data_IF_681858736216
#
_entry.id   IF_681858736216
#
_cell.length_a   1.000
_cell.length_b   1.000
_cell.length_c   1.000
_cell.angle_alpha   90.00
_cell.angle_beta   90.00
_cell.angle_gamma   90.00
#
_symmetry.space_group_name_H-M   'P 1'
#
loop_
_entity.id
_entity.type
_entity.pdbx_description
1 polymer ?
#
# COMPACT_ATOMS: atom_id res chain seq x y z
N UNK A 1 -5.06 -16.43 11.14
CA UNK A 1 -3.84 -16.43 12.03
C UNK A 1 -3.30 -15.56 12.70
N UNK A 2 -3.46 -15.51 14.13
CA UNK A 2 -2.73 -14.34 14.94
C UNK A 2 -1.02 -14.36 14.09
N UNK A 3 -0.39 -12.84 13.47
CA UNK A 3 1.10 -12.87 13.57
C UNK A 3 1.69 -13.03 14.66
N UNK A 4 3.22 -13.46 14.93
CA UNK A 4 3.75 -13.77 15.93
C UNK A 4 4.53 -12.03 16.67
N UNK A 5 3.36 -11.38 17.31
CA UNK A 5 3.61 -10.04 18.20
C UNK A 5 3.15 -9.75 19.18
N UNK A 6 1.50 -10.23 18.76
CA UNK A 6 0.40 -9.70 19.70
C UNK A 6 0.22 -8.65 20.38
N UNK A 7 0.49 -7.87 19.33
CA UNK A 7 0.05 -6.35 19.46
C UNK A 7 -0.79 -5.62 18.48
N UNK A 8 -0.59 -6.32 17.37
CA UNK A 8 -1.42 -5.99 16.11
C UNK A 8 -1.62 -6.98 14.88
N UNK A 9 -3.29 -6.72 14.87
CA UNK A 9 -4.16 -7.64 14.48
C UNK A 9 -4.14 -7.06 12.92
N UNK A 10 -3.99 -7.78 11.75
CA UNK A 10 -3.90 -7.60 9.93
C UNK A 10 -4.61 -9.25 9.81
N UNK A 11 -6.09 -8.99 9.05
CA UNK A 11 -6.62 -9.80 9.38
C UNK A 11 -7.37 -9.69 7.42
N UNK A 12 -8.53 -10.77 7.44
CA UNK A 12 -8.68 -10.47 6.07
C UNK A 12 -7.46 -10.33 4.34
N UNK A 13 -8.25 -9.65 3.70
CA UNK A 13 -7.29 -9.33 2.29
C UNK A 13 -6.12 -9.01 2.55
N UNK A 14 -5.60 -8.57 3.66
CA UNK A 14 -4.47 -7.39 3.65
C UNK A 14 -3.31 -8.79 4.94
N UNK A 15 -4.00 -9.22 5.59
CA UNK A 15 -3.60 -10.64 6.14
C UNK A 15 -2.82 -11.73 4.92
N UNK A 16 -3.86 -11.64 3.73
CA UNK A 16 -3.23 -12.83 2.71
C UNK A 16 -2.22 -12.06 1.91
N UNK A 17 -2.38 -10.54 1.42
CA UNK A 17 -1.72 -9.61 0.94
C UNK A 17 0.13 -9.93 1.72
N UNK A 18 -0.02 -9.54 3.13
CA UNK A 18 1.14 -9.56 3.61
C UNK A 18 1.96 -11.04 3.81
N UNK A 19 0.89 -12.20 3.73
CA UNK A 19 1.57 -13.99 3.96
C UNK A 19 1.99 -13.65 2.47
N UNK A 20 1.12 -13.61 1.03
CA UNK A 20 1.95 -13.50 0.07
C UNK A 20 3.62 -12.80 -0.28
N UNK A 21 3.43 -11.79 0.52
CA UNK A 21 4.57 -10.68 0.60
C UNK A 21 5.34 -11.65 1.77
N UNK A 22 5.97 -12.96 2.09
CA UNK A 22 6.69 -13.28 2.89
C UNK A 22 6.80 -13.00 4.18
N UNK A 23 5.53 -11.81 4.86
CA UNK A 23 5.12 -11.90 5.88
C UNK A 23 5.98 -11.23 6.78
N UNK A 24 6.57 -11.51 7.78
CA UNK A 24 7.65 -10.86 8.73
C UNK A 24 8.79 -11.19 8.53
N UNK A 25 9.38 -12.01 7.35
CA UNK A 25 10.64 -12.25 6.57
C UNK A 25 10.23 -11.60 5.38
N UNK A 26 9.55 -10.98 4.99
CA UNK A 26 9.32 -10.43 3.86
C UNK A 26 9.77 -9.08 3.96
N UNK A 27 9.42 -8.48 2.84
CA UNK A 27 9.81 -6.79 2.58
C UNK A 27 9.75 -5.75 3.60
N UNK A 28 8.50 -6.25 4.22
CA UNK A 28 7.63 -4.92 4.61
C UNK A 28 8.08 -4.92 5.97
N UNK A 29 8.01 -6.23 6.76
CA UNK A 29 8.65 -5.98 7.89
C UNK A 29 7.51 -6.97 8.78
N UNK A 30 7.55 -6.48 10.32
CA UNK A 30 6.33 -6.43 11.11
C UNK A 30 5.19 -5.92 10.50
N UNK A 31 4.05 -6.12 11.31
CA UNK A 31 2.49 -4.84 11.35
C UNK A 31 3.21 -4.27 12.69
N UNK A 32 2.86 -2.74 11.98
CA UNK A 32 3.62 -1.57 13.57
C UNK A 32 1.62 -1.11 13.62
N UNK A 33 0.62 -1.52 13.03
CA UNK A 33 -0.91 -0.96 13.60
C UNK A 33 -1.75 -2.58 13.15
N UNK A 34 -2.52 -2.16 14.03
CA UNK A 34 -3.84 -2.88 13.75
C UNK A 34 -4.52 -2.40 11.98
N UNK A 35 -5.23 -3.70 11.90
CA UNK A 35 -6.05 -3.28 10.47
C UNK A 35 -6.76 -1.94 10.47
N UNK A 36 -6.82 -0.83 9.76
CA UNK A 36 -8.05 0.64 10.46
C UNK A 36 -8.39 0.55 9.14
N UNK A 37 -9.98 1.22 9.18
CA UNK A 37 -10.57 1.51 8.30
C UNK A 37 -10.23 2.81 7.78
N UNK A 38 -10.45 2.65 6.57
CA UNK A 38 -9.96 3.81 5.12
C UNK A 38 -11.57 3.69 4.42
N UNK A 39 -11.81 5.33 3.89
CA UNK A 39 -12.61 5.46 2.79
C UNK A 39 -13.15 4.28 1.62
N UNK A 40 -14.63 4.70 1.43
CA UNK A 40 -15.45 3.87 0.44
C UNK A 40 -15.49 2.43 1.04
N UNK A 41 -15.55 1.96 2.39
CA UNK A 41 -15.58 0.85 2.95
C UNK A 41 -13.82 -0.03 2.56
N UNK A 42 -12.66 0.78 2.62
CA UNK A 42 -11.55 -0.17 2.34
C UNK A 42 -10.63 -0.10 3.70
N UNK A 43 -9.52 -0.45 3.75
CA UNK A 43 -8.86 -1.02 5.10
C UNK A 43 -7.33 -1.03 4.49
N UNK A 44 -6.52 -0.21 5.88
CA UNK A 44 -4.97 0.11 5.61
C UNK A 44 -4.38 -0.83 7.08
N UNK A 45 -3.29 -1.38 6.83
CA UNK A 45 -2.13 -1.59 7.97
C UNK A 45 -1.11 -0.91 7.38
N UNK A 46 -0.05 -0.65 8.55
CA UNK A 46 1.29 -0.42 8.87
C UNK A 46 2.47 -0.68 9.29
N UNK A 47 3.04 -1.45 8.06
CA UNK A 47 4.59 -2.02 8.68
C UNK A 47 5.59 -1.44 8.24
N UNK A 48 6.28 -1.78 9.24
CA UNK A 48 8.02 -1.40 9.95
C UNK A 48 8.44 -0.65 8.14
N UNK A 49 8.10 -1.24 6.91
CA UNK A 49 8.75 -0.41 5.84
C UNK A 49 7.97 -0.21 4.79
N UNK A 50 6.49 -0.27 4.98
CA UNK A 50 5.61 0.23 3.66
C UNK A 50 4.49 -0.02 4.64
N UNK A 51 3.39 0.19 3.67
CA UNK A 51 1.73 -0.20 4.05
C UNK A 51 0.85 -1.15 2.98
N UNK A 52 -0.12 -1.98 3.48
CA UNK A 52 -0.81 -2.31 2.67
C UNK A 52 -2.27 -1.62 2.17
N UNK A 53 -3.00 -0.79 1.85
CA UNK A 53 -4.36 -0.61 1.70
C UNK A 53 -4.99 -1.71 0.35
N UNK A 54 -6.40 -1.99 0.96
CA UNK A 54 -7.30 -2.90 0.34
C UNK A 54 -8.60 -2.18 0.28
N UNK A 55 -9.06 -2.11 -1.06
CA UNK A 55 -10.54 -1.88 -0.98
C UNK A 55 -11.36 -2.83 -1.49
N UNK A 56 -12.77 -3.00 -1.59
CA UNK A 56 -13.43 -3.75 -2.02
C UNK A 56 -13.21 -3.80 -3.68
N UNK A 57 -13.06 -2.88 -4.53
CA UNK A 57 -12.80 -2.78 -5.76
C UNK A 57 -11.58 -2.75 -6.42
N UNK A 58 -10.28 -2.55 -5.83
CA UNK A 58 -9.24 -3.29 -6.36
C UNK A 58 -8.39 -4.10 -5.42
N UNK A 59 -8.50 -4.76 -4.12
CA UNK A 59 -7.70 -5.60 -3.45
C UNK A 59 -6.85 -4.70 -2.83
N UNK A 60 -6.35 -5.65 -2.06
CA UNK A 60 -5.03 -5.30 -1.32
C UNK A 60 -3.47 -5.16 -2.12
N UNK A 61 -2.71 -4.29 -1.78
CA UNK A 61 -1.56 -3.32 -2.76
C UNK A 61 -0.78 -2.96 -1.61
N UNK A 62 0.60 -3.39 -1.47
CA UNK A 62 1.74 -2.81 -0.76
C UNK A 62 2.07 -1.50 -1.66
N UNK A 63 2.62 -0.23 -0.86
CA UNK A 63 2.84 0.68 -0.78
C UNK A 63 3.86 0.78 0.28
N UNK A 64 4.98 1.77 -0.65
CA UNK A 64 6.17 1.65 0.49
C UNK A 64 7.17 3.77 -0.27
N UNK A 65 8.09 3.79 0.60
CA UNK A 65 8.79 4.41 -0.47
C UNK A 65 8.31 6.24 -0.32
N UNK A 66 8.99 6.44 -1.54
CA UNK A 66 8.58 8.11 -1.67
C UNK A 66 7.02 8.02 -2.88
N UNK A 67 6.59 6.72 -3.78
CA UNK A 67 5.28 6.73 -3.82
C UNK A 67 4.00 6.64 -3.08
N UNK A 68 4.10 5.87 -2.14
CA UNK A 68 3.70 6.06 -0.66
C UNK A 68 3.28 7.66 -0.07
N UNK A 69 4.61 8.30 -0.06
CA UNK A 69 4.23 9.73 0.51
C UNK A 69 3.90 10.71 -0.50
N UNK A 70 3.92 10.64 -1.43
CA UNK A 70 3.58 11.76 -2.75
C UNK A 70 1.88 11.34 -3.15
N UNK A 71 1.44 9.71 -2.88
CA UNK A 71 0.10 9.30 -2.82
C UNK A 71 -0.88 10.02 -1.61
N UNK A 72 -0.34 10.00 -0.35
CA UNK A 72 -0.37 10.15 0.59
C UNK A 72 -0.92 11.81 1.01
N UNK A 73 0.20 12.55 0.15
CA UNK A 73 0.24 13.95 0.17
C UNK A 73 -0.57 14.81 -0.44
N UNK A 74 -1.10 13.76 -1.86
CA UNK A 74 -1.99 14.26 -2.32
C UNK A 74 -3.75 13.84 -2.32
N UNK A 75 -3.85 13.22 -0.92
CA UNK A 75 -5.17 12.99 -0.37
C UNK A 75 -5.40 11.38 -0.15
N UNK A 76 -4.42 10.32 -0.82
CA UNK A 76 -3.99 9.12 -0.51
C UNK A 76 -5.62 8.47 -1.30
N UNK A 77 -6.65 8.14 -0.43
CA UNK A 77 -7.64 7.49 -0.80
C UNK A 77 -8.91 8.14 -1.47
N UNK A 78 -8.80 9.24 -0.67
CA UNK A 78 -10.18 10.38 -0.91
C UNK A 78 -9.57 11.49 -1.91
N UNK A 79 -7.92 11.15 -2.10
CA UNK A 79 -7.42 11.93 -3.16
C UNK A 79 -7.99 11.66 -4.66
N UNK A 80 -7.22 12.91 -5.26
CA UNK A 80 -7.89 12.54 -7.11
C UNK A 80 -7.42 11.16 -7.75
N UNK A 81 -6.69 10.87 -6.99
CA UNK A 81 -6.39 8.97 -7.57
C UNK A 81 -6.83 8.04 -7.30
N UNK A 82 -7.27 8.07 -5.93
CA UNK A 82 -8.00 7.11 -5.39
C UNK A 82 -6.99 5.82 -5.02
N UNK A 83 -7.81 4.58 -4.79
CA UNK A 83 -7.29 3.32 -4.40
C UNK A 83 -5.73 3.06 -5.28
N UNK A 84 -4.92 2.55 -4.66
CA UNK A 84 -3.68 1.31 -5.69
C UNK A 84 -4.85 0.72 -6.09
N UNK A 85 -4.73 0.56 -7.63
CA UNK A 85 -4.84 -0.70 -8.54
C UNK A 85 -3.61 -2.45 -8.87
N UNK A 86 -2.63 -2.03 -8.21
CA UNK A 86 -1.51 -2.91 -8.57
C UNK A 86 -0.48 -2.56 -7.85
N UNK A 87 0.48 -3.41 -7.46
CA UNK A 87 1.67 -3.50 -6.54
C UNK A 87 2.37 -2.04 -6.99
N UNK A 88 3.77 -2.26 -5.80
CA UNK A 88 4.70 -1.41 -6.82
C UNK A 88 5.10 -2.28 -8.13
N UNK A 89 5.58 -1.69 -8.87
CA UNK A 89 6.69 -2.60 -9.97
C UNK A 89 7.42 -1.77 -10.10
N UNK A 90 8.65 -2.39 -10.61
CA UNK A 90 9.91 -1.88 -10.50
C UNK A 90 10.03 -1.61 -12.40
N UNK A 91 10.36 -0.30 -12.39
CA UNK A 91 10.69 0.18 -13.69
C UNK A 91 12.39 0.55 -13.62
N UNK A 92 12.94 1.01 -15.08
CA UNK A 92 14.19 1.70 -15.05
C UNK A 92 14.46 2.88 -14.70
N UNK A 93 15.05 2.70 -13.75
CA UNK A 93 15.48 4.04 -12.62
C UNK A 93 14.18 4.62 -11.54
N UNK A 94 13.42 3.22 -11.28
CA UNK A 94 12.70 3.54 -9.67
C UNK A 94 11.91 2.41 -9.92
N UNK A 95 10.27 2.87 -9.85
CA UNK A 95 9.28 2.32 -9.28
C UNK A 95 7.62 3.22 -10.03
N UNK A 96 7.05 2.09 -10.32
CA UNK A 96 5.50 2.96 -10.74
C UNK A 96 4.58 1.63 -10.06
N UNK A 97 3.22 2.94 -9.92
CA UNK A 97 1.89 1.99 -9.21
C UNK A 97 0.68 2.81 -9.72
N UNK A 98 0.04 1.50 -10.54
CA UNK A 98 -1.31 2.05 -11.22
C UNK A 98 -2.59 2.32 -10.21
N UNK A 99 -3.07 3.32 -10.01
CA UNK A 99 -4.07 3.98 -9.42
C UNK A 99 -5.88 4.26 -9.87
N UNK A 100 -6.71 4.18 -9.29
CA UNK A 100 -8.24 4.04 -9.70
C UNK A 100 -8.14 5.01 -11.09
N UNK A 101 -7.52 6.35 -10.93
CA UNK A 101 -7.37 7.54 -11.67
C UNK A 101 -6.12 8.12 -11.57
N UNK A 102 -5.32 7.11 -12.21
CA UNK A 102 -4.39 7.44 -12.61
C UNK A 102 -2.87 6.62 -12.08
N UNK A 103 -1.51 7.16 -12.34
CA UNK A 103 -0.33 6.12 -11.72
C UNK A 103 0.59 7.25 -11.22
N UNK A 104 1.57 6.50 -10.13
CA UNK A 104 2.35 7.63 -10.08
C UNK A 104 3.67 6.20 -10.43
N UNK A 105 4.48 7.32 -10.83
CA UNK A 105 6.30 6.89 -11.42
C UNK A 105 7.10 7.92 -10.21
N UNK A 106 7.72 6.75 -9.84
CA UNK A 106 8.90 7.74 -9.00
C UNK A 106 10.33 6.95 -9.92
N UNK A 107 10.79 8.06 -9.88
CA UNK A 107 12.74 8.12 -11.16
C UNK A 107 13.10 8.41 -9.93
N UNK A 108 14.55 7.87 -9.48
CA UNK A 108 15.27 8.12 -8.67
C UNK A 108 14.61 8.96 -7.61
N UNK A 109 13.90 8.63 -6.79
CA UNK A 109 13.08 9.29 -5.60
C UNK A 109 12.38 10.66 -5.80
N UNK A 110 11.75 10.86 -7.20
CA UNK A 110 11.18 11.93 -7.80
C UNK A 110 10.05 11.53 -7.93
N UNK A 111 8.86 10.99 -7.24
CA UNK A 111 7.71 10.69 -7.58
C UNK A 111 6.72 11.60 -8.58
N UNK A 112 6.22 11.13 -9.57
CA UNK A 112 5.45 11.62 -10.85
C UNK A 112 4.12 11.63 -10.02
N UNK A 113 2.98 12.37 -10.29
CA UNK A 113 1.83 11.98 -10.15
C UNK A 113 1.18 12.24 -11.40
N UNK A 114 0.96 11.25 -12.04
CA UNK A 114 0.09 11.51 -13.54
C UNK A 114 -1.59 10.88 -13.21
N UNK A 115 -2.68 11.99 -13.33
CA UNK A 115 -3.60 11.97 -13.26
C UNK A 115 -4.43 12.02 -14.02
N UNK A 116 -5.39 10.97 -14.23
CA UNK A 116 -6.39 10.86 -16.11
C UNK A 116 -7.68 11.34 -15.80
#
# INVERSE_FOLDING_TARGET
>A
MPTPSGQYVVQGEILRKYADADGPSGPLGTPISNELPAPNGGHYSKFQTGVIYWSPRTGAHILSGAIRAAWESSGGPDGPLGYPVSDQRPIPGGSVVDFEHGTITDTGGQPQIVTR
#
